data_IF_183781638194
#
_entry.id   IF_183781638194
#
_cell.length_a   1.000
_cell.length_b   1.000
_cell.length_c   1.000
_cell.angle_alpha   90.00
_cell.angle_beta   90.00
_cell.angle_gamma   90.00
#
_symmetry.space_group_name_H-M   'P 1'
#
loop_
_entity.id
_entity.type
_entity.pdbx_description
1 polymer ?
#
# COMPACT_ATOMS: atom_id res chain seq x y z
N UNK A 1 -30.22 -2.25 24.30
CA UNK A 1 -28.60 -1.96 23.92
C UNK A 1 -28.15 -2.48 22.96
N UNK A 2 -29.25 -1.25 21.70
CA UNK A 2 -28.74 -1.21 20.28
C UNK A 2 -28.11 -0.37 19.71
N UNK A 3 -27.80 1.41 20.82
CA UNK A 3 -27.59 1.97 20.51
C UNK A 3 -25.62 2.29 20.88
N UNK A 4 -25.24 1.47 21.76
CA UNK A 4 -24.02 1.24 22.08
C UNK A 4 -22.73 0.96 20.65
N UNK A 5 -23.10 0.01 20.02
CA UNK A 5 -22.28 -0.29 19.13
C UNK A 5 -22.54 -0.01 17.94
N UNK A 6 -23.43 1.02 17.82
CA UNK A 6 -23.49 2.22 16.06
C UNK A 6 -22.68 3.75 16.66
N UNK A 7 -22.50 3.91 17.83
CA UNK A 7 -21.48 4.96 18.38
C UNK A 7 -20.41 4.36 18.82
N UNK A 8 -20.39 3.23 18.59
CA UNK A 8 -18.45 2.78 18.42
C UNK A 8 -17.71 2.84 17.61
N UNK A 9 -18.97 2.40 16.32
CA UNK A 9 -19.09 2.82 15.13
C UNK A 9 -19.01 3.64 13.98
N UNK A 10 -19.09 4.87 14.71
CA UNK A 10 -19.10 6.24 14.17
C UNK A 10 -17.99 6.96 15.25
N UNK A 11 -17.70 6.53 16.87
CA UNK A 11 -15.86 6.88 16.84
C UNK A 11 -15.59 6.38 15.84
N UNK A 12 -14.83 5.39 15.13
CA UNK A 12 -14.10 5.08 14.01
C UNK A 12 -14.34 5.65 12.86
N UNK A 13 -15.46 6.26 12.48
CA UNK A 13 -15.41 7.06 11.39
C UNK A 13 -15.44 8.48 11.87
N UNK A 14 -15.42 9.24 13.07
CA UNK A 14 -15.05 10.46 13.69
C UNK A 14 -13.52 10.80 14.56
N UNK A 15 -13.05 10.26 14.54
CA UNK A 15 -11.66 10.66 14.64
C UNK A 15 -10.89 10.50 13.63
N UNK A 16 -10.54 11.59 13.20
CA UNK A 16 -9.91 12.37 11.97
C UNK A 16 -10.72 13.64 10.66
N UNK A 17 -10.53 14.64 11.70
CA UNK A 17 -11.69 15.57 11.27
C UNK A 17 -11.12 16.50 9.88
N UNK A 18 -11.88 16.80 9.14
CA UNK A 18 -11.67 18.06 8.19
C UNK A 18 -10.32 18.64 7.36
N UNK A 19 -9.72 17.61 6.50
CA UNK A 19 -8.98 18.39 5.60
C UNK A 19 -9.60 18.25 4.12
N UNK A 20 -10.05 19.00 3.40
CA UNK A 20 -10.80 19.09 2.25
C UNK A 20 -9.91 17.92 1.27
N UNK A 21 -10.65 16.97 0.79
CA UNK A 21 -9.66 15.67 0.10
C UNK A 21 -9.50 16.93 -1.55
N UNK A 22 -8.64 17.52 -1.82
CA UNK A 22 -8.20 18.17 -2.73
C UNK A 22 -8.58 17.20 -4.39
N UNK A 23 -8.67 16.00 -4.48
CA UNK A 23 -8.56 14.87 -5.17
C UNK A 23 -9.83 13.72 -6.08
N UNK A 24 -11.06 14.28 -4.77
CA UNK A 24 -12.35 14.01 -5.66
C UNK A 24 -12.25 14.20 -6.83
N UNK A 25 -12.07 15.44 -7.01
CA UNK A 25 -11.94 15.72 -8.80
C UNK A 25 -11.07 14.58 -9.63
N UNK A 26 -9.96 14.12 -9.42
CA UNK A 26 -9.51 13.08 -10.27
C UNK A 26 -9.70 11.93 -10.92
N UNK A 27 -10.48 11.36 -9.86
CA UNK A 27 -11.53 10.02 -10.47
C UNK A 27 -12.11 9.68 -11.15
N UNK A 28 -12.92 11.07 -11.95
CA UNK A 28 -13.45 10.90 -13.71
C UNK A 28 -12.52 10.90 -14.34
N UNK A 29 -11.15 11.38 -14.49
CA UNK A 29 -10.53 11.38 -15.51
C UNK A 29 -9.22 10.35 -16.04
N UNK A 30 -9.24 9.14 -15.41
CA UNK A 30 -8.35 7.76 -16.11
C UNK A 30 -9.05 7.06 -16.98
N UNK A 31 -10.23 7.46 -17.42
CA UNK A 31 -11.38 6.98 -18.30
C UNK A 31 -10.72 7.89 -19.78
N UNK A 32 -10.44 8.85 -19.62
CA UNK A 32 -10.93 9.51 -21.13
C UNK A 32 -9.58 9.97 -21.83
N UNK A 33 -8.13 9.28 -21.78
CA UNK A 33 -6.95 8.55 -22.09
C UNK A 33 -6.21 10.17 -22.33
N UNK A 34 -6.39 11.46 -21.69
CA UNK A 34 -5.77 12.76 -22.10
C UNK A 34 -4.57 13.03 -21.19
N UNK A 35 -3.23 12.78 -21.21
CA UNK A 35 -2.38 13.13 -19.95
C UNK A 35 -1.35 14.63 -20.93
N UNK A 36 -1.71 15.47 -20.38
CA UNK A 36 -1.28 16.94 -20.31
C UNK A 36 -0.16 16.63 -20.24
N UNK A 37 1.05 17.44 -21.06
CA UNK A 37 2.51 17.34 -20.67
C UNK A 37 2.93 18.55 -19.75
N UNK A 38 1.75 19.43 -19.11
CA UNK A 38 2.25 20.45 -18.33
C UNK A 38 2.28 20.81 -16.96
N UNK A 39 2.73 19.65 -16.09
CA UNK A 39 3.18 20.50 -15.05
C UNK A 39 4.75 19.56 -14.62
N UNK A 40 6.24 20.45 -15.39
CA UNK A 40 6.99 20.11 -14.67
C UNK A 40 7.85 21.02 -14.04
N UNK A 41 7.52 21.44 -13.06
CA UNK A 41 8.03 22.15 -11.92
C UNK A 41 8.83 21.25 -10.95
N UNK A 42 10.00 22.20 -10.76
CA UNK A 42 11.49 21.67 -10.66
C UNK A 42 11.60 21.45 -9.53
N UNK A 43 12.58 20.78 -8.51
CA UNK A 43 13.44 20.67 -7.39
C UNK A 43 13.29 19.18 -6.46
N UNK A 44 12.77 18.02 -7.32
CA UNK A 44 13.64 17.04 -6.64
C UNK A 44 14.67 16.01 -7.87
N UNK A 45 15.81 16.56 -7.35
CA UNK A 45 16.98 15.71 -8.47
C UNK A 45 17.08 14.10 -7.48
N UNK A 46 16.45 13.45 -9.05
CA UNK A 46 16.40 11.73 -8.64
C UNK A 46 17.75 11.74 -9.50
N UNK A 47 18.55 11.38 -8.10
CA UNK A 47 19.82 10.79 -8.23
C UNK A 47 19.41 9.34 -8.03
N UNK A 48 19.25 8.34 -9.23
CA UNK A 48 19.78 7.04 -9.29
C UNK A 48 21.40 7.32 -9.38
N UNK A 49 21.90 7.65 -8.55
CA UNK A 49 23.29 6.80 -8.54
C UNK A 49 23.65 4.99 -8.59
N UNK A 50 23.67 5.07 -10.24
CA UNK A 50 24.49 3.85 -10.59
C UNK A 50 25.84 3.48 -9.94
N UNK A 51 26.04 3.07 -9.03
CA UNK A 51 27.48 3.29 -8.70
C UNK A 51 28.03 2.21 -9.79
N UNK A 52 29.01 2.44 -10.35
CA UNK A 52 29.87 1.71 -11.03
C UNK A 52 31.25 1.50 -10.64
N UNK A 53 31.36 0.98 -9.25
CA UNK A 53 32.48 0.44 -8.61
C UNK A 53 32.47 -1.22 -8.56
N UNK A 54 33.18 -1.23 -9.68
CA UNK A 54 34.15 -3.16 -9.50
C UNK A 54 35.17 -3.02 -8.44
N UNK A 55 34.45 -3.10 -7.20
CA UNK A 55 34.94 -4.20 -6.13
C UNK A 55 34.41 -5.31 -5.92
N UNK A 56 34.63 -6.01 -5.88
CA UNK A 56 33.56 -7.73 -5.81
C UNK A 56 33.12 -8.14 -4.59
N UNK A 57 32.71 -7.16 -3.78
CA UNK A 57 31.68 -7.32 -2.42
C UNK A 57 30.53 -7.21 -3.03
N UNK A 58 29.60 -8.42 -3.40
CA UNK A 58 28.27 -8.80 -3.37
C UNK A 58 26.90 -7.48 -2.56
N UNK A 59 27.37 -6.10 -2.71
CA UNK A 59 26.25 -5.65 -2.52
C UNK A 59 24.55 -5.64 -2.35
N UNK A 60 24.38 -6.30 -1.20
CA UNK A 60 22.88 -6.74 -1.38
C UNK A 60 22.41 -5.84 -1.20
N UNK A 61 21.10 -5.77 -2.44
CA UNK A 61 20.06 -4.54 -2.68
C UNK A 61 19.42 -4.17 -0.98
N UNK A 62 19.26 -3.36 -0.71
CA UNK A 62 18.91 -2.92 0.45
C UNK A 62 17.38 -3.66 0.67
N UNK A 63 17.00 -4.07 -0.06
CA UNK A 63 15.34 -4.76 -0.03
C UNK A 63 15.63 -5.89 0.58
N UNK A 64 16.50 -6.54 0.07
CA UNK A 64 16.96 -7.88 0.77
C UNK A 64 16.72 -8.20 2.26
N UNK A 65 17.08 -6.56 2.38
CA UNK A 65 17.41 -7.04 4.33
C UNK A 65 16.01 -7.15 4.98
N UNK A 66 14.79 -6.71 3.71
CA UNK A 66 13.87 -6.83 4.50
C UNK A 66 13.03 -7.95 4.79
N UNK A 67 13.42 -8.78 5.63
CA UNK A 67 13.18 -10.31 5.95
C UNK A 67 11.73 -10.33 6.16
N UNK A 68 11.15 -10.96 5.51
CA UNK A 68 9.70 -11.67 5.85
C UNK A 68 10.02 -12.83 6.88
N UNK A 69 9.20 -12.84 7.95
CA UNK A 69 9.34 -13.81 8.86
C UNK A 69 8.17 -15.06 8.21
N UNK A 70 7.87 -16.37 8.82
CA UNK A 70 7.31 -17.42 8.66
C UNK A 70 5.54 -16.60 9.27
N UNK A 71 5.95 -16.10 10.72
CA UNK A 71 4.90 -15.73 11.39
C UNK A 71 4.15 -14.64 10.56
N UNK A 72 4.99 -13.26 10.34
CA UNK A 72 4.86 -12.16 8.87
C UNK A 72 4.00 -12.80 7.53
N UNK A 73 3.96 -13.83 6.97
CA UNK A 73 3.85 -14.14 6.23
C UNK A 73 2.33 -14.71 6.63
N UNK A 74 1.97 -15.60 7.34
CA UNK A 74 1.10 -16.18 7.81
C UNK A 74 -0.05 -14.98 8.43
N UNK A 75 0.57 -14.20 9.07
CA UNK A 75 -0.48 -12.68 9.51
C UNK A 75 -1.03 -11.93 8.40
N UNK A 76 -0.45 -11.71 7.09
CA UNK A 76 -0.46 -10.87 6.37
C UNK A 76 -1.77 -11.68 5.55
N UNK A 77 -1.64 -13.23 5.29
CA UNK A 77 -2.41 -14.09 4.45
C UNK A 77 -3.36 -14.09 5.61
N UNK A 78 -3.39 -14.50 6.71
CA UNK A 78 -4.68 -14.06 7.40
C UNK A 78 -5.61 -12.73 7.82
N UNK A 79 -5.12 -11.72 7.45
CA UNK A 79 -5.57 -10.27 7.07
C UNK A 79 -6.66 -10.05 6.16
N UNK A 80 -5.60 -11.00 4.69
CA UNK A 80 -5.89 -10.57 3.14
C UNK A 80 -7.23 -11.45 2.95
N UNK A 81 -7.38 -13.14 3.87
CA UNK A 81 -8.19 -13.42 3.69
C UNK A 81 -9.46 -13.01 4.63
N UNK A 82 -9.49 -12.87 5.49
CA UNK A 82 -10.50 -12.14 6.37
C UNK A 82 -11.11 -11.00 6.07
N UNK A 83 -10.07 -10.16 5.43
CA UNK A 83 -10.75 -8.82 4.80
C UNK A 83 -11.62 -9.23 3.60
N UNK A 84 -11.10 -10.05 3.20
CA UNK A 84 -11.97 -10.79 1.77
C UNK A 84 -12.85 -11.13 2.15
N UNK A 85 -13.55 -12.18 2.85
CA UNK A 85 -14.64 -12.86 3.02
C UNK A 85 -15.74 -11.69 3.04
N UNK A 86 -16.86 -12.46 2.81
CA UNK A 86 -18.12 -11.56 1.89
C UNK A 86 -18.76 -11.29 3.31
N UNK A 87 -19.39 -10.03 3.55
CA UNK A 87 -20.38 -9.69 4.79
C UNK A 87 -19.86 -8.45 5.37
N UNK A 88 -20.28 -7.69 5.82
CA UNK A 88 -19.91 -6.57 6.78
C UNK A 88 -20.14 -7.48 8.38
N UNK A 89 -21.11 -8.15 8.27
CA UNK A 89 -21.38 -8.62 9.83
C UNK A 89 -20.35 -10.08 10.33
N UNK A 90 -19.54 -10.44 9.29
CA UNK A 90 -18.05 -11.07 9.52
C UNK A 90 -17.23 -10.22 9.89
N UNK A 91 -16.87 -9.17 9.07
CA UNK A 91 -15.99 -8.24 9.50
C UNK A 91 -16.34 -7.70 11.30
N UNK A 92 -17.65 -7.15 11.07
CA UNK A 92 -17.94 -6.92 12.74
C UNK A 92 -17.42 -7.71 13.72
N UNK A 93 -17.97 -9.34 13.22
CA UNK A 93 -17.73 -10.24 14.78
C UNK A 93 -15.84 -10.60 14.75
N UNK A 94 -15.50 -10.06 13.27
CA UNK A 94 -13.78 -10.66 13.64
C UNK A 94 -13.16 -9.38 13.53
N UNK A 95 -13.96 -7.95 14.47
CA UNK A 95 -12.80 -6.65 14.30
C UNK A 95 -11.69 -6.52 15.43
N UNK A 96 -11.76 -7.00 15.99
CA UNK A 96 -11.16 -7.26 17.77
C UNK A 96 -9.74 -8.36 16.90
N UNK A 97 -10.15 -9.23 15.95
CA UNK A 97 -9.17 -10.69 15.49
C UNK A 97 -8.44 -9.66 14.33
N UNK A 98 -8.78 -8.75 13.66
CA UNK A 98 -8.39 -7.75 12.43
C UNK A 98 -7.50 -6.70 12.74
N UNK A 99 -7.59 -6.42 14.18
CA UNK A 99 -7.13 -5.42 14.45
C UNK A 99 -5.65 -5.83 15.31
N UNK A 100 -5.59 -7.06 15.80
CA UNK A 100 -4.84 -7.87 16.37
C UNK A 100 -3.93 -8.59 15.47
N UNK A 101 -4.28 -8.60 13.99
CA UNK A 101 -3.54 -9.05 12.94
C UNK A 101 -2.65 -7.76 12.22
N UNK A 102 -3.81 -6.73 12.37
CA UNK A 102 -2.94 -5.37 11.90
C UNK A 102 -1.78 -5.07 12.58
N UNK A 103 -1.71 -4.90 13.88
CA UNK A 103 -0.64 -4.84 15.01
C UNK A 103 0.10 -5.57 14.98
N UNK A 104 0.10 -6.93 14.60
CA UNK A 104 1.04 -8.00 14.47
C UNK A 104 1.88 -7.56 12.84
N UNK A 105 0.95 -7.12 12.16
CA UNK A 105 1.74 -6.68 10.54
C UNK A 105 2.38 -5.23 11.04
N UNK A 106 1.96 -4.34 11.70
CA UNK A 106 2.59 -3.09 11.58
C UNK A 106 4.22 -3.03 11.77
N UNK A 107 4.73 -4.14 12.16
CA UNK A 107 6.23 -4.25 11.90
C UNK A 107 7.06 -4.47 10.65
N UNK A 108 5.90 -4.92 9.91
CA UNK A 108 6.71 -4.82 8.76
C UNK A 108 6.81 -3.52 7.71
N UNK A 109 7.98 -3.77 6.84
CA UNK A 109 8.19 -1.94 6.35
C UNK A 109 7.04 -2.85 4.76
N UNK A 110 6.57 -1.11 4.61
CA UNK A 110 5.91 -0.84 3.42
C UNK A 110 5.71 -1.69 2.06
N UNK A 111 7.04 -1.50 2.04
CA UNK A 111 7.31 -1.78 0.42
C UNK A 111 7.28 -3.43 0.24
N UNK A 112 8.45 -3.99 1.41
CA UNK A 112 7.96 -5.49 1.87
C UNK A 112 6.86 -5.53 2.04
N UNK A 113 5.84 -5.39 2.83
CA UNK A 113 4.27 -5.83 2.80
C UNK A 113 4.01 -6.32 0.87
N UNK A 114 3.95 -5.04 0.59
CA UNK A 114 3.13 -4.71 -0.75
C UNK A 114 3.85 -5.34 -1.64
N UNK A 115 5.19 -5.68 -2.19
CA UNK A 115 5.87 -6.63 -2.50
C UNK A 115 5.17 -7.99 -2.14
N UNK A 116 5.55 -8.53 -1.42
CA UNK A 116 4.71 -9.91 -1.01
C UNK A 116 3.81 -9.97 -1.34
N UNK A 117 2.56 -9.17 -1.27
CA UNK A 117 0.88 -9.35 -1.92
C UNK A 117 1.32 -9.50 -3.00
N UNK A 118 1.63 -8.15 -3.75
CA UNK A 118 2.05 -8.19 -5.72
C UNK A 118 2.78 -9.33 -5.83
N UNK A 119 3.75 -9.46 -5.84
CA UNK A 119 4.54 -10.80 -6.59
C UNK A 119 3.34 -12.00 -6.07
N UNK A 120 2.82 -12.24 -4.93
CA UNK A 120 1.84 -13.57 -4.78
C UNK A 120 -0.17 -13.37 -5.84
N UNK A 121 -0.17 -14.04 -6.53
CA UNK A 121 -1.48 -14.26 -7.66
C UNK A 121 -2.65 -14.52 -6.68
N UNK A 122 -2.16 -15.32 -5.68
CA UNK A 122 -3.65 -15.35 -4.86
C UNK A 122 -3.95 -14.17 -3.77
N UNK A 123 -2.91 -13.63 -3.33
CA UNK A 123 -2.98 -12.65 -2.52
C UNK A 123 -3.67 -11.32 -3.39
N UNK A 124 -2.86 -10.96 -4.35
CA UNK A 124 -3.65 -9.53 -5.30
C UNK A 124 -5.14 -10.29 -5.58
N UNK A 125 -5.18 -11.34 -5.82
CA UNK A 125 -7.00 -11.72 -5.87
C UNK A 125 -7.68 -11.14 -4.82
N UNK A 126 -6.86 -11.49 -3.06
CA UNK A 126 -7.70 -11.21 -2.44
C UNK A 126 -7.94 -9.80 -2.03
N UNK A 127 -6.56 -8.79 -2.46
CA UNK A 127 -6.95 -7.86 -2.28
C UNK A 127 -7.82 -6.79 -3.49
N UNK A 128 -8.15 -7.65 -4.65
CA UNK A 128 -9.24 -7.12 -5.68
C UNK A 128 -10.63 -7.44 -4.96
N UNK A 129 -10.28 -8.33 -4.21
CA UNK A 129 -11.79 -8.86 -3.69
C UNK A 129 -12.10 -7.67 -2.30
N UNK A 130 -10.85 -6.98 -1.92
CA UNK A 130 -11.30 -6.48 -1.06
C UNK A 130 -11.43 -4.70 -1.40
N UNK A 131 -11.10 -4.39 -2.43
CA UNK A 131 -10.92 -3.11 -3.21
C UNK A 131 -12.73 -3.15 -3.96
N UNK A 132 -13.42 -4.46 -4.04
CA UNK A 132 -15.00 -4.32 -4.45
C UNK A 132 -15.67 -3.21 -3.35
N UNK A 133 -15.12 -3.31 -1.85
CA UNK A 133 -15.76 -2.82 -0.92
C UNK A 133 -15.53 -1.56 -0.85
N UNK A 134 -15.89 -0.37 -0.32
CA UNK A 134 -15.26 0.74 -0.54
C UNK A 134 -15.09 1.02 0.64
N UNK A 135 -15.36 0.60 1.83
CA UNK A 135 -15.34 0.37 3.35
C UNK A 135 -14.04 -0.21 3.50
N UNK A 136 -14.13 -1.66 2.95
CA UNK A 136 -12.82 -1.96 3.18
C UNK A 136 -11.42 -1.52 3.24
N UNK A 137 -11.95 -1.14 1.29
CA UNK A 137 -10.86 -0.61 0.53
C UNK A 137 -10.34 0.65 1.23
N UNK A 138 -11.31 1.20 1.30
CA UNK A 138 -10.69 2.86 1.86
C UNK A 138 -10.17 2.67 3.79
N UNK A 139 -10.15 1.64 4.26
CA UNK A 139 -9.58 1.11 5.59
C UNK A 139 -8.21 0.52 5.57
N UNK A 140 -8.43 -0.05 4.20
CA UNK A 140 -6.75 -1.49 3.88
C UNK A 140 -6.04 0.37 3.31
N UNK A 141 -6.22 0.47 2.41
CA UNK A 141 -5.16 2.07 1.88
C UNK A 141 -4.93 2.71 3.05
N UNK A 142 -5.97 3.66 3.95
CA UNK A 142 -5.12 4.43 5.03
C UNK A 142 -4.41 3.95 6.11
N UNK A 143 -4.66 2.72 5.93
CA UNK A 143 -3.39 1.67 6.64
C UNK A 143 -2.16 1.71 6.23
N UNK A 144 -2.64 1.05 5.22
CA UNK A 144 -1.16 1.08 4.04
C UNK A 144 -0.85 2.27 3.85
N UNK A 145 -1.62 3.63 3.54
CA UNK A 145 -0.62 4.86 3.47
C UNK A 145 -0.18 5.43 4.79
N UNK A 146 -0.66 5.39 5.93
CA UNK A 146 -0.47 6.11 7.22
C UNK A 146 1.26 5.40 7.68
N UNK A 147 1.53 3.89 6.98
CA UNK A 147 2.65 3.54 7.37
C UNK A 147 3.56 3.71 6.47
N UNK A 148 3.65 4.00 4.87
CA UNK A 148 3.87 4.26 3.72
C UNK A 148 4.92 5.73 4.38
N UNK A 149 3.63 6.69 4.96
CA UNK A 149 4.60 8.08 5.06
C UNK A 149 4.83 8.17 6.46
N UNK A 150 4.65 7.38 7.33
CA UNK A 150 5.76 7.23 8.57
C UNK A 150 7.72 6.93 7.69
N UNK A 151 7.56 5.49 7.11
CA UNK A 151 8.92 5.27 6.64
C UNK A 151 9.33 6.53 5.80
N UNK A 152 8.60 7.36 4.96
CA UNK A 152 8.86 8.23 3.92
C UNK A 152 9.73 9.22 5.03
N UNK A 153 8.63 9.49 5.74
CA UNK A 153 9.34 11.21 6.82
C UNK A 153 10.48 10.34 7.84
N UNK A 154 10.99 9.35 7.57
CA UNK A 154 12.24 8.60 8.48
C UNK A 154 13.22 8.59 7.49
N UNK A 155 13.16 8.68 6.45
CA UNK A 155 13.98 8.30 5.31
C UNK A 155 14.19 7.38 4.87
N UNK A 156 13.45 5.95 5.45
CA UNK A 156 13.78 5.09 4.93
C UNK A 156 12.75 4.45 3.98
N UNK A 157 12.14 4.80 3.26
CA UNK A 157 11.42 4.13 1.97
C UNK A 157 12.09 3.90 1.13
N UNK A 158 12.22 4.89 0.18
CA UNK A 158 13.30 5.20 -1.33
C UNK A 158 14.24 4.04 -1.34
N UNK A 159 14.95 4.04 -0.55
CA UNK A 159 15.87 3.39 -0.80
C UNK A 159 15.86 1.59 -1.23
N UNK A 160 14.52 1.34 -0.25
CA UNK A 160 14.20 -0.24 -1.22
C UNK A 160 13.16 -0.27 -2.07
N UNK A 161 12.60 0.54 -3.05
CA UNK A 161 12.77 0.75 -4.55
C UNK A 161 13.08 -0.37 -5.23
N UNK A 162 14.63 -0.09 -5.54
CA UNK A 162 15.18 -0.54 -6.70
C UNK A 162 14.98 -2.38 -6.37
N UNK A 163 15.50 -2.91 -5.46
CA UNK A 163 15.48 -3.99 -5.17
C UNK A 163 13.91 -4.19 -5.06
N UNK A 164 12.64 -4.01 -4.60
CA UNK A 164 11.15 -3.83 -5.14
C UNK A 164 11.01 -3.91 -6.20
N UNK A 165 11.36 -3.17 -7.08
CA UNK A 165 11.35 -3.16 -8.80
C UNK A 165 11.99 -4.76 -9.07
N UNK A 166 13.18 -5.06 -8.91
CA UNK A 166 13.39 -5.90 -9.17
C UNK A 166 12.43 -7.14 -9.16
N UNK A 167 12.66 -7.18 -7.46
CA UNK A 167 11.37 -8.43 -7.28
C UNK A 167 9.87 -8.59 -7.35
N UNK A 168 9.98 -7.49 -8.27
CA UNK A 168 8.35 -7.52 -9.26
C UNK A 168 8.83 -7.57 -10.81
N UNK A 169 10.07 -8.05 -11.21
CA UNK A 169 10.22 -7.98 -12.77
C UNK A 169 9.39 -8.90 -13.51
N UNK A 170 8.57 -9.92 -13.44
CA UNK A 170 7.60 -10.87 -13.66
C UNK A 170 6.74 -10.17 -13.92
N UNK A 171 6.57 -9.04 -13.51
CA UNK A 171 5.19 -8.45 -13.84
C UNK A 171 5.29 -7.08 -14.76
N UNK A 172 3.81 -7.06 -15.39
CA UNK A 172 4.20 -6.27 -16.51
C UNK A 172 4.29 -4.10 -15.43
N UNK A 173 5.47 -4.02 -14.86
CA UNK A 173 5.32 -2.83 -13.77
C UNK A 173 5.67 -1.91 -14.79
N UNK A 174 5.34 -0.79 -14.62
CA UNK A 174 5.52 0.55 -15.53
C UNK A 174 6.31 1.20 -14.15
N UNK A 175 7.53 1.61 -13.84
CA UNK A 175 7.75 2.14 -12.73
C UNK A 175 7.99 3.47 -12.36
N UNK A 176 7.56 4.35 -13.85
CA UNK A 176 7.67 5.90 -14.04
C UNK A 176 6.08 5.97 -13.13
N UNK A 177 5.51 5.19 -13.23
CA UNK A 177 3.68 5.15 -13.03
C UNK A 177 3.76 5.00 -11.10
N UNK A 178 4.27 4.37 -10.76
CA UNK A 178 4.74 3.60 -9.34
C UNK A 178 5.39 4.71 -8.61
N UNK A 179 6.39 5.62 -9.26
CA UNK A 179 6.83 6.40 -8.87
C UNK A 179 6.36 7.77 -8.65
N UNK A 180 5.51 8.34 -9.84
CA UNK A 180 4.55 9.37 -9.91
C UNK A 180 3.22 9.19 -8.69
N UNK A 181 2.95 7.84 -8.08
CA UNK A 181 2.03 7.62 -7.36
C UNK A 181 2.58 7.67 -5.84
N UNK A 182 3.75 7.09 -5.87
CA UNK A 182 4.39 7.18 -4.22
C UNK A 182 4.91 8.75 -3.93
N UNK A 183 4.98 9.16 -5.11
CA UNK A 183 5.75 10.99 -4.98
C UNK A 183 4.74 11.73 -4.79
N UNK A 184 3.43 11.79 -5.16
CA UNK A 184 2.70 12.39 -5.46
C UNK A 184 1.14 11.56 -3.99
N UNK A 185 1.80 10.55 -3.23
CA UNK A 185 1.02 9.80 -1.98
C UNK A 185 -0.07 9.57 -2.13
N UNK A 186 -0.62 8.98 -3.26
CA UNK A 186 -1.47 8.53 -4.16
C UNK A 186 -1.44 7.36 -3.43
N UNK A 187 -1.61 6.64 -2.53
CA UNK A 187 -1.54 5.10 -1.95
C UNK A 187 -3.03 4.65 -2.60
N UNK A 188 -4.15 5.39 -2.84
CA UNK A 188 -5.41 4.98 -3.50
C UNK A 188 -4.62 3.82 -5.06
N UNK A 189 -4.63 5.38 -5.46
CA UNK A 189 -4.13 4.79 -7.30
C UNK A 189 -2.87 3.65 -7.16
N UNK A 190 -1.95 3.60 -6.26
CA UNK A 190 -0.64 2.88 -6.50
C UNK A 190 -0.86 1.24 -5.86
N UNK A 191 -2.03 1.14 -4.95
CA UNK A 191 -2.84 -0.19 -4.79
C UNK A 191 -3.84 -0.70 -5.49
N UNK A 192 -4.50 0.40 -6.25
CA UNK A 192 -5.26 0.10 -7.75
C UNK A 192 -4.53 -0.23 -8.92
N UNK A 193 -3.93 0.15 -9.01
CA UNK A 193 -2.76 0.03 -10.24
C UNK A 193 -1.92 -0.96 -9.83
N UNK A 194 -1.17 -1.62 -8.69
CA UNK A 194 -1.10 -2.60 -8.56
C UNK A 194 -2.09 -4.27 -8.66
N UNK A 195 -3.59 -4.05 -8.49
CA UNK A 195 -4.82 -4.76 -8.55
C UNK A 195 -4.75 -5.30 -10.12
N UNK A 196 -4.66 -4.30 -11.17
CA UNK A 196 -5.17 -4.19 -12.29
C UNK A 196 -3.81 -4.88 -12.97
N UNK A 197 -2.19 -5.40 -12.22
CA UNK A 197 -1.54 -6.38 -12.94
C UNK A 197 -1.89 -7.73 -12.95
#
# INVERSE_FOLDING_TARGET
MKSFLLSLLLLVANVSCYGDDPYAEIYPRIESGQFSDHLVDQNVHFYYFSNCADDGAYNIEPFYHLTLEHSDICNIRDLLAKMSEKGKMSLLKNAKSLYSLGDKINRVHPVRFIGYIVSQHDLRKKLRKISESSFKWNHFAKGFGKRAQHEINNGNFYQYLPGFYDSLSHLPLEREVVDSLIHHRNWHGLLHYFISL
#
